data_IF_717507962282
#
_entry.id   IF_717507962282
#
_cell.length_a   1.000
_cell.length_b   1.000
_cell.length_c   1.000
_cell.angle_alpha   90.00
_cell.angle_beta   90.00
_cell.angle_gamma   90.00
#
_symmetry.space_group_name_H-M   'P 1'
#
loop_
_entity.id
_entity.type
_entity.pdbx_description
1 polymer ?
#
# COMPACT_ATOMS: atom_id res chain seq x y z
N UNK A 1 11.57 -19.05 -30.91
CA UNK A 1 11.87 -18.12 -29.53
C UNK A 1 10.73 -17.33 -29.25
N UNK A 2 9.44 -18.05 -28.99
CA UNK A 2 7.83 -17.13 -29.02
C UNK A 2 7.19 -17.90 -27.47
N UNK A 3 7.70 -19.56 -27.43
CA UNK A 3 6.60 -19.93 -25.82
C UNK A 3 7.26 -19.95 -24.67
N UNK A 4 8.79 -20.20 -24.47
CA UNK A 4 9.88 -20.36 -23.67
C UNK A 4 9.75 -18.98 -23.08
N UNK A 5 10.11 -18.43 -23.85
CA UNK A 5 10.26 -16.57 -23.47
C UNK A 5 9.12 -16.31 -22.40
N UNK A 6 8.15 -16.64 -23.06
CA UNK A 6 7.17 -16.09 -22.94
C UNK A 6 6.43 -16.67 -21.25
N UNK A 7 7.40 -18.01 -21.03
CA UNK A 7 6.75 -18.82 -19.91
C UNK A 7 7.86 -18.17 -18.57
N UNK A 8 9.00 -17.77 -19.08
CA UNK A 8 9.78 -17.76 -18.25
C UNK A 8 10.42 -15.64 -17.83
N UNK A 9 8.87 -15.29 -18.95
CA UNK A 9 8.59 -13.68 -18.42
C UNK A 9 7.27 -13.87 -17.51
N UNK A 10 6.52 -15.01 -17.33
CA UNK A 10 5.79 -15.39 -16.41
C UNK A 10 6.00 -15.76 -15.08
N UNK A 11 7.24 -16.77 -15.21
CA UNK A 11 7.73 -16.72 -13.36
C UNK A 11 8.77 -16.04 -12.84
N UNK A 12 9.25 -15.22 -14.11
CA UNK A 12 10.39 -14.25 -13.63
C UNK A 12 9.44 -13.15 -13.32
N UNK A 13 8.09 -12.99 -13.50
CA UNK A 13 7.08 -11.67 -12.97
C UNK A 13 7.27 -11.01 -11.61
N UNK A 14 6.79 -12.09 -10.96
CA UNK A 14 6.68 -11.79 -9.02
C UNK A 14 8.30 -11.45 -8.79
N UNK A 15 8.88 -11.87 -9.37
CA UNK A 15 10.59 -11.35 -9.01
C UNK A 15 11.05 -10.09 -9.08
N UNK A 16 10.60 -10.18 -10.28
CA UNK A 16 11.21 -8.80 -11.00
C UNK A 16 9.79 -7.36 -10.61
N UNK A 17 8.68 -7.96 -10.18
CA UNK A 17 7.63 -6.80 -9.76
C UNK A 17 7.86 -6.38 -8.13
N UNK A 18 8.55 -7.33 -7.60
CA UNK A 18 8.87 -7.03 -5.92
C UNK A 18 10.44 -6.23 -6.10
N UNK A 19 10.90 -6.28 -7.26
CA UNK A 19 12.69 -5.77 -6.83
C UNK A 19 12.20 -4.63 -7.45
N UNK A 20 10.97 -4.49 -8.46
CA UNK A 20 10.70 -3.28 -9.07
C UNK A 20 10.19 -1.91 -8.04
N UNK A 21 9.44 -2.41 -7.02
CA UNK A 21 9.06 -2.18 -5.81
C UNK A 21 9.54 -1.37 -4.86
N UNK A 22 10.73 -1.78 -4.60
CA UNK A 22 12.17 -1.93 -3.99
C UNK A 22 12.66 -0.48 -4.22
N UNK A 23 13.22 -0.93 -5.77
CA UNK A 23 13.60 0.62 -6.31
C UNK A 23 12.79 1.83 -6.84
N UNK A 24 11.55 1.75 -6.82
CA UNK A 24 10.80 2.45 -6.92
C UNK A 24 10.42 3.26 -5.43
N UNK A 25 10.61 2.58 -4.27
CA UNK A 25 10.87 3.14 -2.67
C UNK A 25 11.74 4.01 -2.54
N UNK A 26 13.04 3.29 -3.30
CA UNK A 26 14.34 3.90 -2.44
C UNK A 26 14.49 5.36 -3.77
N UNK A 27 14.49 5.38 -4.93
CA UNK A 27 13.92 6.75 -5.30
C UNK A 27 13.30 7.46 -4.53
N UNK A 28 11.96 7.43 -3.90
CA UNK A 28 11.17 8.53 -3.15
C UNK A 28 11.42 8.61 -2.16
N UNK A 29 12.87 7.45 -1.17
CA UNK A 29 13.47 7.89 -0.43
C UNK A 29 14.61 8.69 -0.94
N UNK A 30 15.53 8.76 -1.53
CA UNK A 30 16.48 9.54 -1.90
C UNK A 30 15.73 11.22 -2.46
N UNK A 31 14.33 11.03 -2.50
CA UNK A 31 14.13 12.73 -3.27
C UNK A 31 13.12 12.98 -1.91
N UNK A 32 13.07 12.02 -0.43
CA UNK A 32 12.46 13.11 0.39
C UNK A 32 14.25 13.50 1.63
N UNK A 33 15.28 12.79 1.10
CA UNK A 33 16.23 12.47 1.76
C UNK A 33 16.54 14.43 2.03
N UNK A 34 16.44 14.64 3.80
CA UNK A 34 17.14 15.96 4.10
C UNK A 34 18.22 16.89 3.80
N UNK A 35 19.60 15.82 3.26
CA UNK A 35 20.80 16.49 2.53
C UNK A 35 20.47 17.08 1.17
N UNK A 36 19.43 17.21 0.46
CA UNK A 36 18.36 17.70 -0.51
C UNK A 36 17.59 18.93 0.01
N UNK A 37 16.70 18.71 1.24
CA UNK A 37 16.01 19.96 1.58
C UNK A 37 16.61 21.02 2.77
N UNK A 38 16.42 22.20 2.40
CA UNK A 38 16.91 23.39 3.58
C UNK A 38 16.86 22.75 4.56
N UNK A 39 16.86 22.53 5.73
CA UNK A 39 16.89 22.44 6.82
C UNK A 39 15.70 21.95 7.59
N UNK A 40 14.61 21.63 6.55
CA UNK A 40 13.00 21.18 6.73
C UNK A 40 13.50 19.84 8.00
N UNK A 41 12.61 20.85 9.36
CA UNK A 41 12.26 19.66 9.75
C UNK A 41 11.39 19.01 10.11
N UNK A 42 11.56 17.69 9.75
CA UNK A 42 10.73 16.36 9.48
C UNK A 42 11.06 14.69 10.04
N UNK A 43 10.20 14.59 10.58
CA UNK A 43 10.48 13.12 10.56
C UNK A 43 9.60 12.00 9.29
N UNK A 44 10.72 11.32 8.99
CA UNK A 44 10.09 10.37 8.05
C UNK A 44 10.38 8.20 8.44
N UNK A 45 9.28 7.62 8.44
CA UNK A 45 9.30 6.59 8.83
C UNK A 45 8.81 5.59 7.13
N UNK A 46 9.84 4.79 6.89
CA UNK A 46 10.16 3.78 6.05
C UNK A 46 9.32 2.15 5.87
N UNK A 47 8.92 1.44 5.18
CA UNK A 47 8.19 -0.25 5.50
C UNK A 47 7.92 0.20 6.27
N UNK A 48 7.16 0.98 7.39
CA UNK A 48 5.76 0.69 8.19
C UNK A 48 5.22 -0.44 8.11
N UNK A 49 5.04 -1.30 9.19
CA UNK A 49 3.92 -2.28 8.92
C UNK A 49 3.11 -2.24 9.90
N UNK A 50 1.53 -1.90 9.85
CA UNK A 50 0.45 -2.12 11.03
C UNK A 50 -0.28 -3.03 10.87
N UNK A 51 -0.39 -3.83 12.00
CA UNK A 51 -1.45 -5.43 11.72
C UNK A 51 -2.60 -4.78 13.00
N UNK A 52 -3.56 -4.97 12.41
CA UNK A 52 -4.79 -4.76 12.32
C UNK A 52 -5.49 -6.00 13.65
N UNK A 53 -6.71 -5.73 13.92
CA UNK A 53 -7.50 -6.06 15.11
C UNK A 53 -7.66 -7.90 14.33
N UNK A 54 -7.74 -7.79 13.46
CA UNK A 54 -7.71 -8.92 12.20
C UNK A 54 -6.89 -9.42 12.23
N UNK A 55 -5.37 -9.92 12.45
CA UNK A 55 -4.24 -10.15 12.49
C UNK A 55 -3.77 -9.97 10.55
N UNK A 56 -4.63 -8.86 10.38
CA UNK A 56 -4.13 -8.20 8.79
C UNK A 56 -2.81 -7.46 8.77
N UNK A 57 -1.66 -7.62 8.02
CA UNK A 57 -0.76 -6.59 7.89
C UNK A 57 -1.08 -5.10 6.78
N UNK A 58 -0.61 -4.44 7.09
CA UNK A 58 -0.29 -3.32 6.15
C UNK A 58 0.92 -2.41 6.18
N UNK A 59 1.46 -2.92 4.98
CA UNK A 59 2.55 -2.41 4.58
C UNK A 59 2.47 -1.05 4.17
N UNK A 60 3.28 0.37 4.55
CA UNK A 60 3.01 1.50 4.25
C UNK A 60 4.69 1.91 3.96
N UNK A 61 4.84 1.85 2.62
CA UNK A 61 5.82 2.62 2.04
C UNK A 61 6.58 3.66 2.67
N UNK A 62 5.73 5.10 2.82
CA UNK A 62 6.48 6.09 3.49
C UNK A 62 5.47 6.94 4.17
N UNK A 63 5.95 7.34 5.11
CA UNK A 63 4.76 8.46 6.10
C UNK A 63 6.33 9.69 6.60
N UNK A 64 5.70 10.62 6.40
CA UNK A 64 6.46 12.22 5.84
C UNK A 64 5.57 12.85 6.83
N UNK A 65 6.07 13.39 7.89
CA UNK A 65 5.62 14.03 9.12
C UNK A 65 6.18 15.37 9.16
N UNK A 66 5.80 16.36 8.43
CA UNK A 66 6.33 17.69 8.46
C UNK A 66 5.05 18.86 9.40
N UNK A 67 5.72 19.84 9.98
CA UNK A 67 4.92 20.86 10.46
C UNK A 67 3.41 21.14 9.79
N UNK A 68 3.21 21.54 8.34
CA UNK A 68 2.18 21.40 7.64
C UNK A 68 1.54 20.14 6.86
N UNK A 69 1.51 19.19 8.03
CA UNK A 69 0.86 18.17 7.65
C UNK A 69 1.21 16.56 7.75
N UNK A 70 0.90 15.35 7.85
CA UNK A 70 0.98 14.00 8.00
C UNK A 70 0.56 13.07 6.85
N UNK A 71 1.70 12.78 5.98
CA UNK A 71 1.47 12.60 4.56
C UNK A 71 1.89 11.04 4.59
N UNK A 72 0.91 10.08 4.25
CA UNK A 72 1.33 8.40 3.59
C UNK A 72 0.91 8.69 2.38
N UNK A 73 2.16 7.98 2.05
CA UNK A 73 3.31 8.10 0.46
C UNK A 73 2.94 6.74 -0.04
N UNK A 74 1.99 6.44 -0.83
CA UNK A 74 2.19 5.11 -1.81
C UNK A 74 2.85 5.43 -3.49
N UNK A 75 3.71 4.30 -3.11
CA UNK A 75 4.68 4.44 -4.63
C UNK A 75 4.22 3.41 -5.67
N UNK A 76 4.35 4.06 -6.16
CA UNK A 76 4.10 3.13 -7.83
C UNK A 76 5.08 3.31 -9.17
N UNK A 77 6.07 2.45 -9.06
CA UNK A 77 7.34 2.43 -9.97
C UNK A 77 6.75 1.52 -11.46
N UNK A 78 5.62 2.15 -12.27
CA UNK A 78 5.20 1.16 -13.54
C UNK A 78 5.77 2.39 -14.63
N UNK A 79 6.03 1.60 -15.52
CA UNK A 79 6.63 2.03 -16.96
C UNK A 79 5.42 2.15 -18.07
N UNK A 80 5.80 2.85 -19.07
CA UNK A 80 4.35 3.24 -19.66
C UNK A 80 3.09 4.03 -19.68
N UNK A 81 1.93 3.75 -20.49
CA UNK A 81 0.63 5.06 -20.09
C UNK A 81 0.03 4.58 -19.02
N UNK A 82 -0.23 5.38 -17.88
CA UNK A 82 -1.29 4.87 -16.69
C UNK A 82 -2.46 5.38 -17.09
N UNK A 83 -3.56 5.08 -16.75
CA UNK A 83 -4.80 5.27 -16.80
C UNK A 83 -5.60 4.70 -15.70
N UNK A 84 -6.43 5.78 -15.08
CA UNK A 84 -6.98 5.37 -13.66
C UNK A 84 -7.82 6.95 -13.44
N UNK A 85 -8.79 7.28 -12.39
CA UNK A 85 -9.46 7.96 -11.44
C UNK A 85 -9.68 7.21 -10.00
N UNK A 86 -10.24 8.22 -9.09
CA UNK A 86 -10.39 7.91 -7.61
C UNK A 86 -11.71 6.68 -7.68
N UNK A 87 -12.21 6.87 -8.39
CA UNK A 87 -13.69 6.08 -8.79
C UNK A 87 -13.36 4.87 -8.72
N UNK A 88 -12.75 4.22 -10.12
CA UNK A 88 -12.72 2.90 -10.25
C UNK A 88 -12.08 2.10 -9.30
N UNK A 89 -12.23 0.48 -9.12
CA UNK A 89 -11.08 0.16 -8.62
C UNK A 89 -10.22 -0.75 -9.14
N UNK A 90 -9.92 -0.59 -9.99
CA UNK A 90 -8.58 -0.96 -11.02
C UNK A 90 -7.96 -0.03 -12.16
N UNK A 91 -6.82 0.71 -12.06
CA UNK A 91 -6.47 1.40 -13.21
C UNK A 91 -5.62 -0.12 -13.98
N UNK A 92 -5.37 0.87 -15.34
CA UNK A 92 -4.97 0.15 -16.66
C UNK A 92 -3.31 0.83 -16.70
N UNK A 93 -2.65 -0.39 -17.16
CA UNK A 93 -1.05 0.26 -17.27
C UNK A 93 -1.29 -0.30 -18.88
N UNK A 94 -0.70 0.42 -19.74
CA UNK A 94 -0.22 -0.06 -21.23
C UNK A 94 0.73 0.06 -21.80
N UNK A 95 1.65 -0.64 -22.04
CA UNK A 95 3.34 -0.62 -22.01
C UNK A 95 3.50 0.14 -23.59
N UNK A 96 4.73 0.31 -23.80
CA UNK A 96 5.23 0.86 -25.56
C UNK A 96 4.72 -0.06 -26.53
N UNK A 97 4.90 -1.26 -26.14
CA UNK A 97 4.43 -2.47 -27.43
C UNK A 97 2.94 -2.61 -27.42
N UNK A 98 2.20 -1.83 -26.36
CA UNK A 98 0.79 -2.29 -26.64
C UNK A 98 -0.01 -3.11 -25.70
N UNK A 99 0.70 -3.90 -25.28
CA UNK A 99 0.15 -4.62 -23.46
C UNK A 99 -0.34 -4.16 -23.05
N UNK A 100 -1.35 -4.74 -22.49
CA UNK A 100 -2.40 -3.82 -21.14
C UNK A 100 -2.35 -4.88 -19.88
N UNK A 101 -2.12 -4.40 -19.08
CA UNK A 101 -2.54 -4.55 -17.96
C UNK A 101 -3.00 -3.92 -16.26
N UNK A 102 -4.09 -4.25 -15.67
CA UNK A 102 -4.45 -3.68 -14.71
C UNK A 102 -4.63 -4.28 -13.17
N UNK A 103 -4.36 -3.15 -12.53
CA UNK A 103 -3.76 -3.33 -11.13
C UNK A 103 -4.46 -2.38 -10.07
N UNK A 104 -4.72 -2.80 -8.71
CA UNK A 104 -5.30 -2.30 -7.54
C UNK A 104 -5.19 -0.67 -7.72
N UNK A 105 -6.15 0.16 -7.78
CA UNK A 105 -6.48 1.86 -7.75
C UNK A 105 -5.41 2.28 -6.48
N UNK A 106 -4.18 2.76 -6.48
CA UNK A 106 -3.27 2.80 -5.42
C UNK A 106 -4.03 3.87 -4.60
N UNK A 107 -5.12 4.39 -4.99
CA UNK A 107 -5.92 5.63 -3.96
C UNK A 107 -6.36 4.83 -2.95
N UNK A 108 -7.17 3.74 -3.50
CA UNK A 108 -7.88 3.15 -2.55
C UNK A 108 -7.04 1.83 -1.54
N UNK A 109 -5.92 1.56 -2.19
CA UNK A 109 -4.40 0.92 -1.34
C UNK A 109 -4.24 1.87 0.06
N UNK A 110 -4.07 3.53 -0.77
CA UNK A 110 -3.42 4.52 0.58
C UNK A 110 -4.53 4.80 1.17
N UNK A 111 -5.98 4.69 0.62
CA UNK A 111 -6.92 5.54 1.47
C UNK A 111 -6.90 4.41 2.92
N UNK A 112 -6.87 2.97 2.98
CA UNK A 112 -6.98 2.10 3.78
C UNK A 112 -5.27 2.02 4.93
N UNK A 113 -4.28 2.58 4.03
CA UNK A 113 -3.11 3.38 4.47
C UNK A 113 -3.29 4.22 5.60
N UNK A 114 -3.96 5.69 5.57
CA UNK A 114 -4.30 6.41 5.98
C UNK A 114 -5.17 5.80 7.07
N UNK A 115 -6.12 5.22 6.94
CA UNK A 115 -7.21 4.54 7.90
C UNK A 115 -6.51 3.98 8.96
N UNK A 116 -5.69 2.88 9.07
CA UNK A 116 -4.86 2.24 9.72
C UNK A 116 -3.54 2.87 10.90
N UNK A 117 -3.07 4.55 9.95
CA UNK A 117 -2.21 5.25 10.51
C UNK A 117 -3.16 5.63 11.48
N UNK A 118 -4.43 6.35 10.99
CA UNK A 118 -4.89 7.60 11.99
C UNK A 118 -5.33 6.49 13.38
N UNK A 119 -5.95 5.89 13.22
CA UNK A 119 -6.42 4.73 14.16
C UNK A 119 -5.29 4.48 15.00
N UNK A 120 -4.10 4.32 15.00
CA UNK A 120 -2.77 4.31 15.48
C UNK A 120 -2.80 5.73 16.57
N UNK A 121 -3.03 6.78 15.78
CA UNK A 121 -2.94 8.08 16.31
C UNK A 121 -4.46 8.41 17.01
N UNK A 122 -5.43 7.55 17.39
CA UNK A 122 -6.79 7.45 17.91
C UNK A 122 -7.62 8.67 17.21
N UNK A 123 -7.08 8.76 16.00
CA UNK A 123 -7.79 9.62 15.13
C UNK A 123 -7.76 11.19 15.49
N UNK A 124 -6.83 11.17 16.37
CA UNK A 124 -6.40 12.90 16.32
C UNK A 124 -5.73 13.76 15.15
N UNK A 125 -5.41 13.21 14.17
CA UNK A 125 -4.81 13.90 13.32
C UNK A 125 -5.22 13.19 11.59
N UNK A 126 -5.17 13.85 11.03
CA UNK A 126 -5.64 14.00 9.22
C UNK A 126 -4.33 13.70 8.66
N UNK A 127 -4.84 12.45 7.80
CA UNK A 127 -3.50 11.87 7.44
C UNK A 127 -3.97 12.38 5.80
N UNK A 128 -2.98 12.62 5.16
CA UNK A 128 -3.09 13.15 3.78
C UNK A 128 -2.46 11.95 2.81
N UNK A 129 -3.50 11.48 1.80
CA UNK A 129 -2.94 10.68 1.47
C UNK A 129 -2.36 11.37 0.18
N UNK A 130 -1.00 10.62 -0.18
CA UNK A 130 -0.38 10.57 -1.65
C UNK A 130 -0.01 9.95 -2.34
N UNK A 131 -0.01 9.61 -3.80
CA UNK A 131 0.22 8.18 -4.74
C UNK A 131 1.79 9.16 -5.45
N UNK A 132 2.78 8.49 -5.43
CA UNK A 132 3.89 8.88 -6.42
C UNK A 132 4.21 7.85 -7.30
N UNK A 133 3.98 8.41 -8.64
CA UNK A 133 4.25 7.64 -9.79
C UNK A 133 5.91 7.64 -10.11
N UNK A 134 6.98 7.26 -9.80
CA UNK A 134 8.09 7.16 -10.38
C UNK A 134 8.50 7.47 -11.29
N UNK A 135 8.13 7.04 -12.50
CA UNK A 135 8.50 7.09 -13.69
C UNK A 135 7.75 8.32 -14.29
N UNK A 136 7.54 9.49 -13.70
CA UNK A 136 6.62 10.89 -14.16
C UNK A 136 5.72 10.59 -15.09
N UNK A 137 4.63 9.46 -14.91
CA UNK A 137 3.71 9.33 -16.17
C UNK A 137 2.19 9.30 -15.79
N UNK A 138 2.05 10.60 -14.66
CA UNK A 138 0.59 10.95 -14.15
C UNK A 138 -0.35 11.28 -14.91
N UNK A 139 0.61 11.98 -16.13
CA UNK A 139 -0.27 13.30 -16.70
C UNK A 139 -2.01 12.97 -17.47
N UNK A 140 -2.40 11.18 -17.31
CA UNK A 140 -3.68 10.84 -17.95
C UNK A 140 -4.42 10.94 -16.65
N UNK A 141 -4.13 11.09 -15.73
CA UNK A 141 -4.78 10.50 -14.55
C UNK A 141 -4.68 12.15 -13.34
N UNK A 142 -6.48 12.15 -13.60
CA UNK A 142 -7.04 13.36 -12.81
C UNK A 142 -7.25 13.72 -11.68
N UNK A 143 -6.06 13.45 -10.33
CA UNK A 143 -6.21 13.48 -9.33
C UNK A 143 -5.33 14.08 -8.61
N UNK A 144 -5.56 15.22 -8.12
CA UNK A 144 -4.52 16.17 -7.53
C UNK A 144 -3.63 15.63 -6.46
N UNK A 145 -4.04 14.28 -5.85
CA UNK A 145 -3.15 13.55 -4.75
C UNK A 145 -2.30 12.16 -5.42
N UNK A 146 -2.26 12.29 -7.00
CA UNK A 146 -1.41 11.31 -7.61
C UNK A 146 -0.37 12.33 -8.69
N UNK A 147 0.67 12.26 -8.24
CA UNK A 147 1.81 13.36 -8.54
C UNK A 147 3.38 12.54 -9.22
N UNK A 148 3.87 13.39 -10.02
CA UNK A 148 5.44 12.40 -10.58
C UNK A 148 6.14 12.68 -9.52
N UNK A 149 7.16 12.15 -9.40
CA UNK A 149 8.39 12.12 -8.43
C UNK A 149 8.87 13.89 -8.79
N UNK A 150 9.05 13.84 -9.69
CA UNK A 150 9.51 15.14 -9.44
C UNK A 150 9.30 16.42 -8.77
N UNK A 151 7.97 16.52 -8.57
CA UNK A 151 6.77 17.44 -7.73
C UNK A 151 6.68 16.79 -7.02
N UNK A 152 7.33 15.50 -6.07
CA UNK A 152 6.98 15.45 -5.02
C UNK A 152 7.54 16.25 -3.47
N UNK A 153 8.82 17.00 -3.74
CA UNK A 153 9.32 17.90 -2.77
C UNK A 153 8.52 19.10 -3.17
N UNK A 154 8.59 19.80 -4.27
CA UNK A 154 7.48 20.91 -4.11
C UNK A 154 6.26 20.80 -3.61
N UNK A 155 5.50 19.44 -3.76
CA UNK A 155 3.66 19.54 -3.41
C UNK A 155 4.18 19.16 -1.48
N UNK A 156 5.11 18.73 -1.27
CA UNK A 156 5.25 18.32 0.67
C UNK A 156 5.47 19.94 1.07
N UNK A 157 5.82 20.85 0.48
CA UNK A 157 6.74 22.10 0.54
C UNK A 157 5.07 22.84 0.71
N UNK A 158 4.72 22.99 -0.18
CA UNK A 158 3.01 23.98 -0.75
C UNK A 158 1.63 23.58 -0.63
N UNK A 159 2.21 22.16 0.26
CA UNK A 159 0.71 22.08 1.17
C UNK A 159 0.56 22.58 2.12
N UNK A 160 -1.06 23.15 2.31
CA UNK A 160 -1.30 24.11 3.56
C UNK A 160 -2.76 23.54 3.23
N UNK A 161 -3.60 23.10 4.58
CA UNK A 161 -4.74 22.48 4.70
C UNK A 161 -5.13 23.19 6.39
N UNK A 162 -4.59 24.33 6.94
CA UNK A 162 -4.40 24.93 8.15
C UNK A 162 -3.76 24.14 9.13
N UNK A 163 -3.24 22.98 9.01
CA UNK A 163 -2.94 22.45 10.00
C UNK A 163 -0.68 23.09 10.29
N UNK A 164 -0.79 22.98 11.23
CA UNK A 164 0.90 23.53 12.02
C UNK A 164 0.73 22.56 13.40
N UNK A 165 1.82 21.53 12.97
CA UNK A 165 2.31 20.51 13.95
C UNK A 165 3.50 21.18 14.86
N UNK A 166 3.50 21.61 16.52
CA UNK A 166 4.91 21.65 16.53
C UNK A 166 5.82 20.74 16.89
N UNK A 167 7.02 20.92 17.22
CA UNK A 167 8.31 19.38 17.30
C UNK A 167 7.71 18.62 18.10
N UNK A 168 7.35 18.75 19.38
CA UNK A 168 6.76 18.12 20.29
C UNK A 168 5.90 16.98 19.95
N UNK A 169 4.87 17.77 18.99
CA UNK A 169 3.79 16.69 17.85
C UNK A 169 4.12 15.81 17.07
N UNK A 170 5.26 16.24 16.69
CA UNK A 170 5.66 15.96 15.53
C UNK A 170 6.30 14.73 16.21
N UNK A 171 7.09 14.34 17.14
CA UNK A 171 8.16 13.49 18.07
C UNK A 171 7.07 12.59 18.30
N UNK A 172 6.55 12.91 19.67
CA UNK A 172 4.99 11.86 19.63
C UNK A 172 4.47 10.84 18.54
N UNK A 173 4.38 11.66 17.79
CA UNK A 173 3.39 11.31 16.30
C UNK A 173 5.00 9.85 15.79
N UNK A 174 5.60 10.31 15.93
CA UNK A 174 7.11 9.56 15.40
C UNK A 174 7.05 8.57 16.01
N UNK A 175 7.21 8.64 17.39
CA UNK A 175 8.01 7.22 18.78
C UNK A 175 6.41 6.65 18.58
N UNK A 176 5.15 6.94 18.37
CA UNK A 176 4.02 6.01 18.57
C UNK A 176 3.86 5.08 17.46
N UNK A 177 4.49 5.74 16.31
CA UNK A 177 4.24 4.61 15.08
C UNK A 177 5.18 3.65 15.07
N UNK A 178 6.73 4.22 15.72
CA UNK A 178 7.89 3.53 15.42
C UNK A 178 7.68 2.17 16.51
N UNK A 179 6.98 2.30 17.65
CA UNK A 179 6.74 1.34 18.68
C UNK A 179 5.88 0.34 18.20
N UNK A 180 5.11 0.53 17.51
CA UNK A 180 3.95 -0.33 16.34
C UNK A 180 4.68 -1.62 15.68
N UNK A 181 5.58 -0.92 14.99
CA UNK A 181 6.39 -1.33 14.14
C UNK A 181 7.85 -1.92 15.19
N UNK A 182 8.26 -1.83 16.33
CA UNK A 182 8.88 -2.73 16.88
C UNK A 182 8.64 -4.05 17.71
N UNK A 183 7.11 -4.01 17.68
CA UNK A 183 6.63 -5.05 18.46
C UNK A 183 6.16 -6.43 17.43
N UNK A 184 6.86 -6.04 16.51
CA UNK A 184 6.52 -7.28 15.56
C UNK A 184 7.97 -7.36 14.96
N UNK A 185 8.54 -8.32 15.55
CA UNK A 185 9.96 -8.76 14.51
C UNK A 185 9.50 -9.25 13.29
N UNK A 186 10.41 -9.46 12.31
CA UNK A 186 9.60 -9.68 10.58
C UNK A 186 9.63 -11.52 11.00
N UNK A 187 9.90 -12.28 12.50
CA UNK A 187 9.87 -13.78 12.61
C UNK A 187 8.35 -13.90 12.70
N UNK A 188 7.69 -12.90 13.73
CA UNK A 188 6.03 -13.01 14.53
C UNK A 188 5.00 -12.86 12.96
N UNK A 189 5.59 -11.80 11.79
CA UNK A 189 4.84 -11.54 10.79
C UNK A 189 4.96 -12.72 9.93
N UNK A 190 5.97 -13.25 9.68
CA UNK A 190 6.25 -14.74 8.61
C UNK A 190 5.35 -15.78 9.45
N UNK A 191 5.21 -16.35 11.05
CA UNK A 191 4.48 -16.96 11.63
C UNK A 191 3.13 -16.60 11.71
N UNK A 192 2.86 -15.75 11.26
CA UNK A 192 1.45 -15.02 11.43
C UNK A 192 0.77 -15.59 9.92
N UNK A 193 1.45 -15.18 8.51
CA UNK A 193 1.38 -15.29 7.23
C UNK A 193 1.38 -16.74 7.44
N UNK A 194 2.62 -17.30 7.96
CA UNK A 194 2.27 -19.13 7.74
C UNK A 194 0.74 -19.42 8.09
N UNK A 195 0.51 -19.12 9.12
CA UNK A 195 -0.61 -19.77 10.35
C UNK A 195 -1.80 -19.33 9.27
N UNK A 196 -2.18 -17.71 8.93
CA UNK A 196 -3.20 -17.64 8.24
C UNK A 196 -3.04 -18.86 7.06
N UNK A 197 -2.25 -19.13 6.13
CA UNK A 197 -2.06 -19.71 5.16
C UNK A 197 -2.65 -21.19 5.70
N UNK A 198 -2.26 -21.89 6.85
CA UNK A 198 -2.56 -22.88 7.31
C UNK A 198 -3.58 -23.49 7.70
N UNK A 199 -3.98 -22.02 8.37
CA UNK A 199 -5.76 -22.00 8.87
C UNK A 199 -6.92 -22.35 7.15
N UNK A 200 -6.55 -21.38 6.13
CA UNK A 200 -6.85 -21.22 5.26
C UNK A 200 -6.98 -22.55 4.61
N UNK A 201 -6.04 -23.24 4.85
CA UNK A 201 -5.78 -24.36 4.28
C UNK A 201 -6.26 -25.56 4.60
N UNK A 202 -6.65 -25.62 5.94
CA UNK A 202 -7.40 -26.39 6.79
C UNK A 202 -8.95 -26.04 6.77
N UNK A 203 -9.14 -25.58 5.61
CA UNK A 203 -10.98 -24.69 5.93
C UNK A 203 -11.31 -23.95 7.16
N UNK A 204 -10.27 -23.52 7.60
CA UNK A 204 -10.55 -22.06 8.62
C UNK A 204 -10.42 -20.56 8.38
N UNK A 205 -11.70 -20.17 8.87
CA UNK A 205 -11.39 -19.02 8.97
C UNK A 205 -10.53 -18.43 9.86
N UNK A 206 -9.18 -17.49 8.87
CA UNK A 206 -8.57 -16.86 9.83
C UNK A 206 -8.77 -15.95 10.60
N UNK A 207 -9.78 -15.13 11.07
CA UNK A 207 -10.82 -13.92 11.49
C UNK A 207 -11.46 -14.34 12.79
N UNK A 208 -12.04 -15.43 12.69
CA UNK A 208 -13.19 -16.20 13.76
C UNK A 208 -12.59 -17.40 14.17
N UNK A 209 -12.00 -17.92 13.22
CA UNK A 209 -12.07 -19.57 13.68
C UNK A 209 -13.03 -20.09 12.83
N UNK A 210 -14.17 -20.29 12.30
CA UNK A 210 -15.37 -20.50 11.76
C UNK A 210 -14.92 -21.23 10.72
N UNK A 211 -15.75 -22.25 9.89
CA UNK A 211 -15.20 -23.15 9.15
C UNK A 211 -15.87 -22.12 7.72
N UNK A 212 -14.41 -22.55 6.70
CA UNK A 212 -14.66 -21.39 5.31
C UNK A 212 -15.60 -22.89 4.82
N UNK A 213 -16.92 -22.54 4.17
CA UNK A 213 -17.68 -23.45 2.86
C UNK A 213 -17.85 -22.66 1.57
N UNK A 214 -18.10 -23.06 0.87
CA UNK A 214 -18.63 -22.77 -0.52
C UNK A 214 -19.56 -22.07 -0.66
N UNK A 215 -19.47 -20.70 -1.59
CA UNK A 215 -20.67 -19.98 -2.09
C UNK A 215 -20.70 -19.51 -2.78
N UNK A 216 -21.81 -19.58 -3.64
CA UNK A 216 -22.25 -19.12 -5.13
C UNK A 216 -22.49 -17.36 -5.11
N UNK A 217 -21.70 -16.72 -5.76
CA UNK A 217 -22.07 -15.11 -5.49
C UNK A 217 -22.23 -14.63 -7.44
N UNK A 218 -22.59 -13.68 -7.29
CA UNK A 218 -22.38 -13.13 -8.66
C UNK A 218 -21.51 -12.99 -9.79
N UNK A 219 -20.09 -13.02 -9.13
CA UNK A 219 -18.76 -13.45 -9.69
C UNK A 219 -18.08 -14.81 -9.85
N UNK A 220 -19.27 -15.88 -9.42
CA UNK A 220 -18.70 -17.07 -9.40
C UNK A 220 -18.55 -17.80 -8.02
N UNK A 221 -17.80 -19.40 -7.84
CA UNK A 221 -17.54 -19.70 -6.51
C UNK A 221 -16.91 -19.10 -6.05
N UNK A 222 -17.00 -18.58 -4.44
CA UNK A 222 -15.70 -18.57 -3.18
C UNK A 222 -15.93 -19.32 -1.71
N UNK A 223 -14.73 -19.43 -1.14
CA UNK A 223 -15.17 -19.73 -0.10
C UNK A 223 -15.21 -18.39 0.95
N UNK A 224 -16.89 -18.70 1.90
CA UNK A 224 -16.96 -17.58 2.71
C UNK A 224 -17.17 -18.47 4.01
N UNK A 225 -16.91 -17.51 5.07
CA UNK A 225 -16.75 -18.09 6.18
C UNK A 225 -18.24 -18.35 6.97
N UNK A 226 -18.27 -19.48 7.60
CA UNK A 226 -19.62 -20.03 7.82
C UNK A 226 -20.70 -19.25 8.87
N UNK A 227 -19.74 -18.23 9.52
CA UNK A 227 -20.15 -17.40 10.96
C UNK A 227 -20.97 -15.97 9.87
N UNK A 228 -21.26 -15.87 8.83
CA UNK A 228 -21.38 -14.98 8.15
C UNK A 228 -23.27 -14.83 8.86
N UNK A 229 -23.55 -13.52 9.03
CA UNK A 229 -23.38 -12.34 8.37
C UNK A 229 -22.21 -11.64 9.56
N UNK A 230 -21.92 -12.30 11.30
CA UNK A 230 -21.20 -11.86 11.29
C UNK A 230 -19.45 -11.98 11.18
N UNK A 231 -19.21 -12.62 10.54
CA UNK A 231 -17.53 -12.74 10.07
C UNK A 231 -17.89 -12.40 8.23
N UNK A 232 -17.51 -12.00 7.82
CA UNK A 232 -17.40 -11.17 6.30
C UNK A 232 -16.63 -11.43 5.38
N UNK A 233 -15.29 -12.55 6.28
CA UNK A 233 -14.15 -13.12 5.71
C UNK A 233 -14.96 -13.61 3.64
N UNK A 234 -14.14 -13.62 2.99
CA UNK A 234 -14.03 -14.27 1.71
C UNK A 234 -12.69 -14.50 1.25
N UNK A 235 -12.62 -15.95 0.59
CA UNK A 235 -11.32 -15.82 -0.35
C UNK A 235 -11.81 -16.55 -1.47
N UNK A 236 -11.25 -16.14 -2.76
CA UNK A 236 -11.78 -16.65 -4.18
C UNK A 236 -11.06 -17.66 -4.27
N UNK A 237 -11.76 -18.53 -5.10
CA UNK A 237 -11.27 -20.38 -5.53
C UNK A 237 -10.06 -19.68 -6.51
N UNK A 238 -8.59 -19.76 -5.96
CA UNK A 238 -7.99 -20.09 -7.00
C UNK A 238 -7.85 -21.14 -7.85
N UNK A 239 -8.00 -21.64 -9.29
CA UNK A 239 -7.99 -23.02 -9.67
C UNK A 239 -6.49 -22.98 -10.23
N UNK A 240 -5.14 -23.86 -9.30
CA UNK A 240 -4.30 -23.78 -10.11
C UNK A 240 -4.23 -25.09 -10.93
N UNK A 241 -3.97 -24.24 -12.56
CA UNK A 241 -3.86 -24.99 -13.42
C UNK A 241 -2.71 -25.41 -13.74
#
# INVERSE_FOLDING_TARGET
MGILSKLIRKITRPVRAKRNGVIGERKVINKLNPLFFEKVNHRQINNLIIVDEHNKSHQIDHIEIRQNGIFCIETKNYIGWIFGDDLVKKWTQVLYNGEKYQFVNPLKQNKSHCYHISKVLNNKYTINSIVVMVNNNADKIKCSNVINLNYLTEYLREFNNGVSLSNEEMDEIYNKLLEINSKMTNKEHIQNIIKTKNEIAQNICPRCGGRLVLRNGKNGVFYGCSNFPKCRFTKNITISN
#
